data_IF_545687551569
#
_entry.id   IF_545687551569
#
_cell.length_a   1.000
_cell.length_b   1.000
_cell.length_c   1.000
_cell.angle_alpha   90.00
_cell.angle_beta   90.00
_cell.angle_gamma   90.00
#
_symmetry.space_group_name_H-M   'P 1'
#
loop_
_entity.id
_entity.type
_entity.pdbx_description
1 polymer ?
#
# COMPACT_ATOMS: atom_id res chain seq x y z
N UNK A 1 -37.55 -6.18 -10.66
CA UNK A 1 -37.11 -5.44 -10.02
C UNK A 1 -35.95 -4.24 -10.32
N UNK A 2 -36.25 -3.22 -10.77
CA UNK A 2 -35.00 -2.50 -11.01
C UNK A 2 -33.65 -2.58 -10.42
N UNK A 3 -32.67 -3.23 -12.01
CA UNK A 3 -31.35 -2.68 -10.81
C UNK A 3 -30.89 -1.40 -10.22
N UNK A 4 -30.40 -1.74 -8.91
CA UNK A 4 -29.73 -0.40 -8.95
C UNK A 4 -28.85 0.10 -9.33
N UNK A 5 -28.52 1.51 -9.24
CA UNK A 5 -27.56 2.46 -9.94
C UNK A 5 -26.66 1.88 -9.82
N UNK A 6 -25.46 1.27 -10.41
CA UNK A 6 -23.88 1.26 -9.99
C UNK A 6 -23.60 2.66 -8.82
N UNK A 7 -23.84 3.96 -9.36
CA UNK A 7 -23.41 4.67 -7.90
C UNK A 7 -24.11 4.53 -6.70
N UNK A 8 -25.07 4.19 -6.88
CA UNK A 8 -25.94 4.04 -5.58
C UNK A 8 -25.50 2.67 -4.91
N UNK A 9 -25.17 2.02 -5.82
CA UNK A 9 -23.99 0.64 -4.78
C UNK A 9 -22.85 1.29 -4.31
N UNK A 10 -22.04 2.17 -4.83
CA UNK A 10 -20.84 2.19 -4.54
C UNK A 10 -21.13 3.18 -2.95
N UNK A 11 -22.51 3.58 -2.73
CA UNK A 11 -22.44 4.55 -1.70
C UNK A 11 -23.20 3.93 -0.97
N UNK A 12 -22.96 2.23 -0.63
CA UNK A 12 -23.94 1.61 0.33
C UNK A 12 -22.53 1.15 1.70
N UNK A 13 -21.67 0.96 1.13
CA UNK A 13 -20.08 0.28 2.57
C UNK A 13 -19.25 1.14 1.91
N UNK A 14 -18.07 2.27 3.01
CA UNK A 14 -17.02 2.20 3.04
C UNK A 14 -15.77 1.72 2.01
N UNK A 15 -16.03 -0.13 2.13
CA UNK A 15 -15.15 -0.68 1.00
C UNK A 15 -15.16 -0.36 0.08
N UNK A 16 -16.64 0.01 -0.66
CA UNK A 16 -16.92 -0.31 -2.04
C UNK A 16 -16.66 0.97 -2.53
N UNK A 17 -16.75 2.29 -1.67
CA UNK A 17 -16.51 3.57 -2.44
C UNK A 17 -15.58 3.61 -2.48
N UNK A 18 -14.32 3.34 -1.48
CA UNK A 18 -12.88 3.47 -1.79
C UNK A 18 -11.64 2.82 -2.42
N UNK A 19 -12.13 1.04 -2.75
CA UNK A 19 -11.71 0.43 -3.23
C UNK A 19 -11.72 0.07 -4.69
N UNK A 20 -12.72 0.86 -5.29
CA UNK A 20 -13.23 0.52 -6.01
C UNK A 20 -12.01 1.77 -7.15
N UNK A 21 -12.32 2.77 -6.75
CA UNK A 21 -11.33 3.94 -7.32
C UNK A 21 -9.90 3.69 -6.55
N UNK A 22 -9.15 3.14 -5.94
CA UNK A 22 -8.11 2.44 -5.49
C UNK A 22 -7.48 1.57 -6.28
N UNK A 23 -8.57 0.66 -6.94
CA UNK A 23 -8.08 -0.38 -8.21
C UNK A 23 -7.82 0.70 -9.20
N UNK A 24 -8.89 1.20 -9.64
CA UNK A 24 -8.74 1.93 -11.06
C UNK A 24 -7.60 2.86 -10.74
N UNK A 25 -6.99 3.62 -9.85
CA UNK A 25 -5.68 4.03 -9.72
C UNK A 25 -4.47 3.96 -9.99
N UNK A 26 -4.67 2.16 -8.99
CA UNK A 26 -3.57 1.48 -9.36
C UNK A 26 -3.42 1.12 -10.73
N UNK A 27 -4.45 1.12 -11.82
CA UNK A 27 -3.83 0.37 -12.92
C UNK A 27 -3.64 1.84 -13.87
N UNK A 28 -4.57 2.86 -13.49
CA UNK A 28 -4.01 4.21 -14.09
C UNK A 28 -2.89 4.17 -13.88
N UNK A 29 -1.91 4.65 -12.56
CA UNK A 29 -0.59 5.07 -12.14
C UNK A 29 0.39 4.30 -13.11
N UNK A 30 0.08 2.87 -12.96
CA UNK A 30 1.05 1.91 -13.66
C UNK A 30 0.33 2.06 -15.18
N UNK A 31 -0.35 2.33 -15.64
CA UNK A 31 -0.29 2.70 -17.42
C UNK A 31 0.16 3.65 -17.55
N UNK A 32 0.46 4.95 -16.24
CA UNK A 32 0.81 6.05 -16.58
C UNK A 32 2.51 5.98 -16.74
N UNK A 33 2.66 5.36 -15.78
CA UNK A 33 4.33 4.98 -15.66
C UNK A 33 4.63 4.05 -16.67
N UNK A 34 4.07 3.15 -16.81
CA UNK A 34 4.64 2.12 -18.67
C UNK A 34 4.88 3.29 -19.73
N UNK A 35 3.58 4.37 -19.71
CA UNK A 35 3.87 5.01 -20.85
C UNK A 35 5.34 5.81 -21.05
N UNK A 36 5.29 6.49 -19.79
CA UNK A 36 6.43 6.89 -19.45
C UNK A 36 7.68 6.55 -20.02
N UNK A 37 7.71 5.05 -19.05
CA UNK A 37 9.13 4.26 -19.22
C UNK A 37 9.08 4.30 -21.32
N UNK A 38 7.68 4.06 -21.43
CA UNK A 38 8.08 3.21 -23.57
C UNK A 38 8.38 4.70 -23.98
N UNK A 39 7.76 6.13 -23.33
CA UNK A 39 8.45 7.37 -24.20
C UNK A 39 10.00 7.74 -23.45
N UNK A 40 10.69 7.00 -23.01
CA UNK A 40 11.88 7.46 -22.76
C UNK A 40 12.94 6.21 -23.16
N UNK A 41 12.45 5.01 -23.89
CA UNK A 41 13.10 4.08 -24.63
C UNK A 41 12.79 4.13 -25.84
N UNK A 42 11.88 5.47 -26.52
CA UNK A 42 11.48 5.77 -27.90
C UNK A 42 12.64 7.27 -27.87
N UNK A 43 13.04 7.74 -26.85
CA UNK A 43 13.25 9.04 -27.03
C UNK A 43 12.56 9.96 -26.75
N UNK A 44 11.46 10.27 -26.60
CA UNK A 44 10.41 11.55 -26.73
C UNK A 44 10.62 12.04 -25.15
N UNK A 45 10.78 13.43 -25.51
CA UNK A 45 11.04 13.73 -24.10
C UNK A 45 9.95 14.66 -23.87
N UNK A 46 8.83 14.31 -22.91
CA UNK A 46 7.83 15.65 -22.40
C UNK A 46 8.65 16.27 -21.52
N UNK A 47 7.91 17.39 -21.18
CA UNK A 47 8.43 18.53 -20.41
C UNK A 47 6.97 18.42 -19.18
N UNK A 48 7.47 18.23 -18.75
CA UNK A 48 5.88 18.17 -17.17
C UNK A 48 6.47 19.18 -16.11
N UNK A 49 5.58 19.39 -15.03
CA UNK A 49 5.39 20.02 -13.71
C UNK A 49 6.69 20.27 -13.09
N UNK A 50 6.61 18.68 -12.83
CA UNK A 50 7.79 18.46 -11.91
C UNK A 50 8.35 17.03 -13.00
N UNK A 51 9.28 16.59 -12.50
CA UNK A 51 10.41 15.72 -13.10
C UNK A 51 9.40 14.11 -12.76
N UNK A 52 9.33 13.46 -14.02
CA UNK A 52 8.51 12.21 -14.00
C UNK A 52 8.71 11.11 -12.83
N UNK A 53 10.19 10.95 -12.74
CA UNK A 53 10.90 10.04 -11.85
C UNK A 53 10.64 10.71 -10.07
N UNK A 54 10.36 11.79 -9.57
CA UNK A 54 9.62 12.64 -8.56
C UNK A 54 8.11 12.08 -8.37
N UNK A 55 7.44 12.09 -9.59
CA UNK A 55 6.23 12.38 -9.65
C UNK A 55 5.61 10.90 -9.26
N UNK A 56 6.32 9.95 -9.99
CA UNK A 56 6.83 8.46 -9.83
C UNK A 56 6.37 8.28 -8.37
N UNK A 57 7.56 8.93 -7.53
CA UNK A 57 7.87 8.29 -6.16
C UNK A 57 6.33 8.67 -5.08
N UNK A 58 5.80 10.07 -5.55
CA UNK A 58 4.90 10.61 -4.92
C UNK A 58 3.55 9.73 -5.06
N UNK A 59 3.60 9.68 -6.09
CA UNK A 59 2.24 8.52 -7.07
C UNK A 59 2.12 7.15 -6.29
N UNK A 60 3.60 6.62 -6.25
CA UNK A 60 3.49 5.17 -5.84
C UNK A 60 3.06 4.70 -4.68
N UNK A 61 3.25 6.20 -3.94
CA UNK A 61 3.16 5.74 -2.50
C UNK A 61 1.64 6.79 -2.29
N UNK A 62 0.88 7.61 -2.38
CA UNK A 62 0.05 8.17 -1.86
C UNK A 62 -0.92 7.96 -3.30
N UNK A 63 -1.10 7.27 -4.60
CA UNK A 63 -1.87 7.36 -5.84
C UNK A 63 -2.44 6.09 -5.21
N UNK A 64 -3.00 5.33 -4.65
CA UNK A 64 -3.73 3.89 -4.40
C UNK A 64 -3.91 3.32 -2.75
N UNK A 65 -2.70 3.35 -1.97
CA UNK A 65 -2.77 2.66 -0.73
C UNK A 65 -3.92 2.88 0.28
N UNK A 66 -3.66 4.79 0.70
CA UNK A 66 -4.65 5.51 0.93
C UNK A 66 -6.00 5.58 0.67
N UNK A 67 -6.33 5.06 -0.68
CA UNK A 67 -7.99 4.32 -1.02
C UNK A 67 -8.18 3.32 -0.30
N UNK A 68 -7.46 2.27 -0.69
CA UNK A 68 -7.42 1.13 0.06
C UNK A 68 -7.43 1.13 1.85
N UNK A 69 -6.47 2.00 2.53
CA UNK A 69 -6.86 2.04 3.63
C UNK A 69 -7.94 2.92 4.38
N UNK A 70 -8.49 3.62 3.57
CA UNK A 70 -9.46 4.55 4.00
C UNK A 70 -11.13 3.14 4.04
N UNK A 71 -11.13 2.32 2.60
CA UNK A 71 -11.97 1.52 2.74
C UNK A 71 -11.66 0.30 4.17
N UNK A 72 -10.63 0.27 3.85
CA UNK A 72 -10.55 -0.91 4.85
C UNK A 72 -10.84 -0.18 6.72
N UNK A 73 -10.08 1.10 6.69
CA UNK A 73 -10.15 1.61 7.95
C UNK A 73 -11.73 2.27 8.39
N UNK A 74 -12.43 2.51 7.19
CA UNK A 74 -13.65 2.89 7.70
C UNK A 74 -14.59 1.48 7.88
N UNK A 75 -14.35 0.52 7.66
CA UNK A 75 -15.00 -1.16 7.52
C UNK A 75 -14.71 -1.85 8.59
N UNK A 76 -13.00 -1.86 9.10
CA UNK A 76 -13.16 -2.72 9.91
C UNK A 76 -12.55 -2.06 11.22
N UNK A 77 -12.16 -0.80 10.81
CA UNK A 77 -11.37 0.05 12.30
C UNK A 77 -13.02 0.16 13.11
N UNK A 78 -13.83 0.17 12.60
CA UNK A 78 -15.26 0.76 13.66
C UNK A 78 -14.96 -0.87 14.47
N UNK A 79 -15.43 -1.75 13.89
CA UNK A 79 -15.51 -3.22 14.35
C UNK A 79 -14.30 -3.30 15.59
N UNK A 80 -13.35 -2.97 15.44
CA UNK A 80 -11.78 -3.09 16.21
C UNK A 80 -11.85 -2.42 17.65
N UNK A 81 -12.69 -1.21 17.05
CA UNK A 81 -12.59 0.08 18.47
C UNK A 81 -13.84 -0.09 18.87
N UNK A 82 -15.33 -1.42 18.65
CA UNK A 82 -16.72 -1.16 19.27
C UNK A 82 -17.19 0.02 18.76
N UNK A 83 -17.16 0.99 17.73
CA UNK A 83 -17.97 1.85 17.72
C UNK A 83 -19.12 2.17 16.25
N UNK A 84 -19.60 2.66 15.79
CA UNK A 84 -20.80 2.52 14.80
C UNK A 84 -19.68 3.36 13.70
N UNK A 85 -19.54 2.77 12.05
CA UNK A 85 -19.05 3.23 11.41
C UNK A 85 -19.21 4.53 10.93
N UNK A 86 -18.27 5.75 10.35
CA UNK A 86 -18.41 6.81 9.78
C UNK A 86 -20.10 7.02 8.77
N UNK A 87 -20.72 8.26 9.03
CA UNK A 87 -21.91 8.30 8.37
C UNK A 87 -21.47 8.40 7.09
N UNK A 88 -22.63 8.17 5.90
CA UNK A 88 -22.23 8.13 4.55
C UNK A 88 -21.28 9.47 3.57
N UNK A 89 -21.53 10.74 4.25
CA UNK A 89 -21.21 11.87 3.79
C UNK A 89 -19.71 11.45 4.10
N UNK A 90 -19.32 11.24 5.03
CA UNK A 90 -17.86 10.96 5.18
C UNK A 90 -17.18 9.84 4.37
N UNK A 91 -17.46 8.79 4.65
CA UNK A 91 -17.12 7.59 4.11
C UNK A 91 -17.60 7.58 2.24
N UNK A 92 -17.98 8.38 1.79
CA UNK A 92 -18.26 8.71 -0.05
C UNK A 92 -17.35 10.57 0.02
N UNK A 93 -17.41 11.24 0.89
CA UNK A 93 -16.79 12.32 0.61
C UNK A 93 -15.22 12.29 0.82
N UNK A 94 -14.42 11.53 1.88
CA UNK A 94 -13.34 11.06 1.97
C UNK A 94 -12.24 10.93 0.72
N UNK A 95 -12.82 9.63 0.29
CA UNK A 95 -12.41 8.84 -0.92
C UNK A 95 -12.23 9.88 -2.33
N UNK A 96 -13.60 10.22 -2.29
CA UNK A 96 -14.21 11.23 -3.41
C UNK A 96 -13.02 12.76 -3.60
N UNK A 97 -12.66 13.08 -2.48
CA UNK A 97 -11.83 14.24 -2.17
C UNK A 97 -10.63 13.90 -2.79
N UNK A 98 -9.72 12.76 -2.19
CA UNK A 98 -8.98 11.90 -2.74
C UNK A 98 -8.60 11.48 -4.38
N UNK A 99 -9.66 10.95 -4.88
CA UNK A 99 -9.92 10.98 -5.88
C UNK A 99 -10.11 12.14 -7.13
N UNK A 100 -10.67 13.25 -6.82
CA UNK A 100 -10.62 14.49 -7.33
C UNK A 100 -9.04 15.43 -7.23
N UNK A 101 -8.25 15.27 -6.02
CA UNK A 101 -6.96 15.51 -6.12
C UNK A 101 -5.92 14.81 -6.43
N UNK A 102 -6.44 13.60 -6.87
CA UNK A 102 -4.87 12.80 -7.58
C UNK A 102 -5.24 12.85 -9.34
N UNK A 103 -6.29 13.17 -9.83
CA UNK A 103 -7.00 13.40 -10.90
C UNK A 103 -6.51 14.76 -11.68
N UNK A 104 -6.72 16.04 -10.07
CA UNK A 104 -5.95 17.46 -10.65
C UNK A 104 -4.70 17.29 -10.72
N UNK A 105 -4.05 16.13 -10.09
CA UNK A 105 -2.51 16.13 -9.70
C UNK A 105 -1.93 15.72 -10.90
N UNK A 106 -2.75 14.50 -11.34
CA UNK A 106 -1.77 13.99 -12.72
C UNK A 106 -2.29 14.84 -13.65
N UNK A 107 -3.45 15.72 -13.88
CA UNK A 107 -3.96 16.64 -15.20
C UNK A 107 -2.72 17.39 -15.03
N UNK A 108 -2.47 18.18 -13.41
CA UNK A 108 -1.25 19.20 -13.56
C UNK A 108 -0.21 18.80 -13.75
N UNK A 109 0.78 17.24 -13.76
CA UNK A 109 1.59 17.28 -14.80
C UNK A 109 1.91 18.13 -16.10
N UNK A 110 0.97 17.98 -16.44
CA UNK A 110 0.87 18.58 -18.14
C UNK A 110 0.22 20.24 -18.05
N UNK A 111 -0.99 20.45 -17.30
CA UNK A 111 -1.47 21.56 -17.39
C UNK A 111 -0.29 22.97 -16.45
N UNK A 112 0.37 22.42 -15.96
CA UNK A 112 1.28 23.62 -14.67
C UNK A 112 1.43 22.98 -13.22
N UNK A 113 2.39 23.42 -12.75
CA UNK A 113 2.53 23.32 -11.20
C UNK A 113 1.40 23.69 -10.21
N UNK A 114 0.68 24.86 -10.82
CA UNK A 114 -0.95 25.18 -9.79
C UNK A 114 -1.84 24.41 -10.04
N UNK A 115 -1.58 23.43 -10.91
CA UNK A 115 -3.14 22.40 -11.04
C UNK A 115 -2.53 21.59 -10.06
N UNK A 116 -1.24 21.31 -10.08
CA UNK A 116 -0.96 19.78 -8.96
C UNK A 116 -1.25 20.46 -7.88
N UNK A 117 -0.26 21.56 -7.64
CA UNK A 117 -0.56 22.29 -5.77
C UNK A 117 -2.32 22.18 -6.04
N UNK A 118 -3.36 22.50 -6.63
CA UNK A 118 -4.62 22.27 -6.02
C UNK A 118 -4.98 20.80 -5.67
N UNK A 119 -4.53 19.96 -6.79
CA UNK A 119 -4.45 18.45 -6.89
C UNK A 119 -4.14 18.07 -5.39
N UNK A 120 -3.14 18.81 -5.28
CA UNK A 120 -2.21 18.10 -3.60
C UNK A 120 -2.76 18.92 -2.56
N UNK A 121 -3.56 19.81 -2.53
CA UNK A 121 -4.30 20.82 -1.59
C UNK A 121 -5.67 19.33 -0.96
N UNK A 122 -6.08 19.45 -2.18
CA UNK A 122 -7.31 18.43 -2.42
C UNK A 122 -7.44 17.12 -1.77
N UNK A 123 -6.07 16.72 -2.03
CA UNK A 123 -5.81 15.50 -1.95
C UNK A 123 -5.89 15.36 -0.54
N UNK A 124 -4.64 16.21 -0.03
CA UNK A 124 -4.68 16.59 1.83
C UNK A 124 -5.81 16.68 2.31
N UNK A 125 -6.83 17.25 1.66
CA UNK A 125 -7.79 17.89 2.48
C UNK A 125 -8.80 16.12 2.89
N UNK A 126 -8.73 15.51 1.69
CA UNK A 126 -9.10 14.10 1.71
C UNK A 126 -8.44 13.21 2.33
N UNK A 127 -7.25 13.15 2.96
CA UNK A 127 -6.25 12.19 3.40
C UNK A 127 -6.18 12.52 5.27
N UNK A 128 -6.46 13.88 5.36
CA UNK A 128 -7.08 14.81 6.78
C UNK A 128 -8.16 14.19 7.26
N UNK A 129 -9.12 14.61 6.04
CA UNK A 129 -10.64 13.89 6.65
C UNK A 129 -10.05 12.50 7.28
N UNK A 130 -9.68 11.18 6.52
CA UNK A 130 -9.34 10.32 6.89
C UNK A 130 -8.64 10.21 8.10
N UNK A 131 -7.71 10.89 8.43
CA UNK A 131 -6.89 10.61 9.61
C UNK A 131 -8.12 11.53 11.30
N UNK A 132 -8.47 12.57 10.46
CA UNK A 132 -9.34 12.78 12.03
C UNK A 132 -10.78 12.04 12.15
N UNK A 133 -11.18 11.76 10.98
CA UNK A 133 -12.13 10.72 11.16
C UNK A 133 -11.70 9.10 12.27
N UNK A 134 -10.86 8.83 11.53
CA UNK A 134 -10.39 7.69 12.70
C UNK A 134 -9.82 7.54 13.57
N UNK A 135 -9.18 9.12 14.24
CA UNK A 135 -9.19 9.90 15.68
C UNK A 135 -10.46 9.96 16.15
N UNK A 136 -11.31 10.50 15.62
CA UNK A 136 -12.34 10.87 16.41
C UNK A 136 -13.21 8.89 16.96
N UNK A 137 -13.03 8.28 15.97
CA UNK A 137 -13.67 6.76 16.14
C UNK A 137 -12.47 6.10 17.31
N UNK A 138 -11.05 6.69 17.62
CA UNK A 138 -10.39 6.47 18.19
C UNK A 138 -10.79 6.52 20.23
N UNK A 139 -11.20 7.86 20.15
CA UNK A 139 -11.39 8.81 20.73
C UNK A 139 -13.11 7.96 21.59
N UNK A 140 -13.82 7.94 20.48
CA UNK A 140 -15.18 7.11 21.38
C UNK A 140 -14.96 6.15 21.36
N UNK A 141 -13.89 5.18 21.47
CA UNK A 141 -13.70 3.83 21.49
C UNK A 141 -13.77 3.03 23.52
N UNK A 142 -15.00 2.36 23.53
CA UNK A 142 -14.92 1.62 25.09
C UNK A 142 -14.11 0.50 25.00
N UNK A 143 -12.84 0.54 24.03
CA UNK A 143 -12.21 -1.12 24.02
C UNK A 143 -11.20 -0.51 25.08
N UNK A 144 -10.95 -1.81 25.58
CA UNK A 144 -9.57 -1.36 26.68
C UNK A 144 -8.20 -1.27 25.65
N UNK A 145 -7.74 -2.12 24.73
CA UNK A 145 -6.79 -2.76 23.94
C UNK A 145 -7.30 -1.80 22.57
N UNK A 146 -6.15 -0.49 22.60
CA UNK A 146 -6.51 0.47 21.10
C UNK A 146 -4.77 0.74 20.78
N UNK A 147 -4.26 -0.34 21.06
CA UNK A 147 -2.49 -0.59 20.82
C UNK A 147 -2.69 -0.79 18.83
N UNK A 148 -3.40 -1.31 18.61
CA UNK A 148 -3.15 -1.21 16.71
C UNK A 148 -4.02 -0.01 16.45
N UNK A 149 -4.33 0.30 16.76
CA UNK A 149 -5.49 1.46 16.19
C UNK A 149 -4.79 2.87 16.18
N UNK A 150 -4.37 3.28 18.07
CA UNK A 150 -3.12 4.04 18.50
C UNK A 150 -2.15 4.31 17.20
N UNK A 151 -1.47 2.83 16.56
CA UNK A 151 -0.38 2.97 15.98
C UNK A 151 -0.47 3.29 14.74
N UNK A 152 -1.89 2.84 14.00
CA UNK A 152 -2.50 3.45 12.83
C UNK A 152 -2.62 5.37 12.93
N UNK A 153 -3.40 5.52 13.40
CA UNK A 153 -3.20 6.67 13.60
C UNK A 153 -2.43 7.64 13.78
N UNK A 154 -1.19 7.05 14.58
CA UNK A 154 0.22 7.59 14.41
C UNK A 154 0.69 7.24 12.99
N UNK A 155 0.99 6.85 12.31
CA UNK A 155 1.24 6.11 11.08
C UNK A 155 0.51 7.48 9.97
N UNK A 156 -0.82 7.28 10.11
CA UNK A 156 -1.25 8.41 9.28
C UNK A 156 -1.03 9.85 9.75
N UNK A 157 -0.99 10.24 11.05
CA UNK A 157 -0.50 11.42 11.68
C UNK A 157 1.16 11.81 10.49
N UNK A 158 1.82 10.80 10.67
CA UNK A 158 3.19 10.82 9.72
C UNK A 158 2.77 10.70 8.14
N UNK A 159 1.83 10.18 7.49
CA UNK A 159 1.83 10.55 6.36
C UNK A 159 1.14 12.10 6.26
N UNK A 160 0.22 12.87 6.93
CA UNK A 160 0.17 13.83 6.88
C UNK A 160 1.39 14.84 7.07
N UNK A 161 1.87 14.81 7.78
CA UNK A 161 3.32 15.25 7.75
C UNK A 161 4.01 15.22 6.65
N UNK A 162 4.20 14.06 5.91
CA UNK A 162 4.70 13.82 4.63
C UNK A 162 4.04 14.45 3.47
N UNK A 163 2.69 14.40 3.55
CA UNK A 163 1.66 15.68 2.58
C UNK A 163 2.18 17.05 3.03
N UNK A 164 2.35 17.78 4.03
CA UNK A 164 3.01 18.82 3.94
C UNK A 164 4.63 18.85 3.43
N UNK A 165 5.23 18.15 3.84
CA UNK A 165 6.53 18.06 3.23
C UNK A 165 6.36 17.92 1.58
N UNK A 166 5.51 17.01 1.13
CA UNK A 166 4.87 17.32 -0.33
C UNK A 166 4.60 19.04 -0.66
N UNK A 167 3.82 18.96 0.09
CA UNK A 167 3.59 20.61 -0.18
C UNK A 167 4.66 21.51 -0.22
N UNK A 168 5.64 21.83 0.65
CA UNK A 168 6.67 22.46 0.64
C UNK A 168 7.67 22.35 -0.77
N UNK A 169 7.66 20.90 -1.06
CA UNK A 169 8.92 20.56 -2.39
C UNK A 169 7.93 21.30 -3.11
N UNK A 170 6.85 21.07 -3.50
CA UNK A 170 5.81 21.46 -5.46
C UNK A 170 6.28 23.19 -4.69
N UNK A 171 5.78 24.00 -4.09
CA UNK A 171 6.04 25.25 -4.19
C UNK A 171 7.44 25.88 -3.87
N UNK A 172 8.38 25.00 -3.23
CA UNK A 172 10.01 25.81 -3.45
C UNK A 172 10.61 24.87 -4.08
N UNK A 173 10.08 23.57 -4.76
CA UNK A 173 10.58 23.49 -5.79
C UNK A 173 12.23 22.46 -4.67
N UNK A 174 12.20 22.18 -3.45
CA UNK A 174 12.97 21.99 -2.70
C UNK A 174 13.01 20.41 -3.06
N UNK A 175 14.31 19.90 -3.60
CA UNK A 175 14.89 18.59 -3.62
C UNK A 175 14.64 17.61 -2.00
N UNK A 176 15.30 18.36 -0.99
CA UNK A 176 15.49 17.64 0.31
C UNK A 176 13.96 17.58 1.04
N UNK A 177 13.13 18.66 0.58
CA UNK A 177 11.42 18.50 1.20
C UNK A 177 11.23 17.25 0.03
N UNK A 178 11.09 16.72 -0.82
CA UNK A 178 10.50 15.45 -1.62
C UNK A 178 11.24 14.30 -0.65
N UNK A 179 12.63 14.29 0.12
CA UNK A 179 13.38 13.13 0.29
C UNK A 179 12.84 13.34 2.05
N UNK A 180 12.39 14.22 2.33
CA UNK A 180 11.73 14.57 3.92
C UNK A 180 9.88 13.55 3.32
N UNK A 181 9.64 13.92 2.49
CA UNK A 181 8.39 13.33 1.99
C UNK A 181 8.33 12.21 2.09
N UNK A 182 9.22 11.68 0.89
CA UNK A 182 9.46 10.67 0.64
C UNK A 182 9.39 9.44 1.83
N UNK A 183 10.97 9.61 2.79
CA UNK A 183 11.12 9.18 3.96
C UNK A 183 9.90 9.36 5.08
N UNK A 184 9.38 9.93 5.56
CA UNK A 184 7.83 10.14 6.57
C UNK A 184 7.01 9.03 5.67
N UNK A 185 6.66 9.02 4.16
CA UNK A 185 5.33 8.36 3.98
C UNK A 185 5.92 6.63 3.15
N UNK A 186 6.90 6.57 3.87
CA UNK A 186 7.44 5.10 3.78
C UNK A 186 8.06 4.32 5.02
N UNK A 187 8.94 5.11 5.81
CA UNK A 187 9.07 4.68 7.10
C UNK A 187 8.19 5.25 8.41
N UNK A 188 7.57 6.42 8.36
CA UNK A 188 6.58 6.97 8.97
C UNK A 188 5.28 6.41 9.06
N UNK A 189 4.57 6.07 7.83
CA UNK A 189 3.27 5.88 7.38
C UNK A 189 3.04 4.56 6.54
N UNK A 190 3.01 4.34 5.50
CA UNK A 190 2.58 3.33 4.94
C UNK A 190 2.96 1.43 5.27
N UNK A 191 4.91 1.67 5.88
CA UNK A 191 5.52 0.51 6.14
C UNK A 191 5.25 0.59 7.90
N UNK A 192 4.63 1.57 8.41
CA UNK A 192 3.86 1.43 10.11
C UNK A 192 2.28 0.66 10.27
N UNK A 193 2.15 1.28 8.76
CA UNK A 193 0.62 1.07 8.78
C UNK A 193 0.27 -0.39 8.56
N UNK A 194 1.30 -1.11 7.37
CA UNK A 194 1.35 -2.47 6.75
C UNK A 194 1.76 -3.20 7.89
N UNK A 195 2.27 -3.17 8.73
CA UNK A 195 2.89 -4.25 10.02
C UNK A 195 2.02 -4.16 10.49
N UNK A 196 1.30 -3.05 11.49
CA UNK A 196 0.38 -2.74 12.47
C UNK A 196 -0.91 -3.98 12.08
N UNK A 197 -1.52 -3.65 10.40
CA UNK A 197 -2.22 -4.93 10.04
C UNK A 197 -1.36 -5.91 10.08
N UNK A 198 -0.57 -6.32 9.22
CA UNK A 198 0.08 -7.46 9.77
C UNK A 198 0.15 -8.55 11.02
N UNK A 199 0.41 -7.46 11.74
CA UNK A 199 0.84 -7.83 13.37
C UNK A 199 -0.84 -8.47 13.85
N UNK A 200 -1.80 -7.71 13.46
CA UNK A 200 -3.14 -8.16 14.15
C UNK A 200 -3.65 -9.14 13.06
N UNK A 201 -3.62 -8.83 11.94
CA UNK A 201 -4.60 -9.92 11.02
C UNK A 201 -4.12 -11.21 10.70
N UNK A 202 -2.52 -10.87 10.44
CA UNK A 202 -2.13 -12.41 9.51
C UNK A 202 -1.86 -13.82 11.19
N UNK A 203 -2.12 -13.15 12.08
CA UNK A 203 -1.74 -14.40 13.44
C UNK A 203 -3.64 -14.60 13.54
N UNK A 204 -4.32 -13.80 13.27
CA UNK A 204 -6.23 -13.97 13.38
C UNK A 204 -6.39 -14.47 11.90
N UNK A 205 -5.95 -14.37 10.65
CA UNK A 205 -6.57 -15.26 9.94
C UNK A 205 -5.82 -16.74 9.68
N UNK A 206 -4.81 -16.76 10.59
CA UNK A 206 -4.21 -18.08 10.43
C UNK A 206 -5.03 -19.03 11.67
N UNK A 207 -5.05 -18.11 12.43
CA UNK A 207 -5.78 -19.55 13.59
C UNK A 207 -7.42 -20.02 13.55
N UNK A 208 -7.92 -18.73 12.21
CA UNK A 208 -8.93 -19.18 11.52
C UNK A 208 -9.14 -20.23 10.47
N UNK A 209 -8.09 -20.60 10.07
CA UNK A 209 -7.48 -21.37 8.89
C UNK A 209 -6.56 -21.96 8.90
N UNK A 210 -6.07 -22.59 9.65
CA UNK A 210 -5.09 -23.62 10.42
C UNK A 210 -5.20 -24.46 11.46
N UNK A 211 -5.58 -25.65 11.18
CA UNK A 211 -5.69 -26.66 12.94
C UNK A 211 -4.52 -25.98 13.39
N UNK A 212 -4.97 -26.03 14.86
CA UNK A 212 -3.69 -26.02 16.07
C UNK A 212 -2.97 -24.88 16.03
N UNK A 213 -3.46 -23.90 15.47
CA UNK A 213 -2.41 -22.26 15.60
C UNK A 213 -3.28 -21.57 16.68
N UNK A 214 -1.78 -21.44 17.65
CA UNK A 214 -2.06 -20.55 18.47
C UNK A 214 -1.93 -19.16 17.91
N UNK A 215 -2.55 -17.93 17.90
CA UNK A 215 -2.15 -16.43 17.58
C UNK A 215 -0.77 -16.24 18.41
N UNK A 216 -0.18 -16.04 17.65
CA UNK A 216 1.35 -15.47 18.32
C UNK A 216 1.67 -14.03 17.83
N UNK A 217 1.69 -12.83 19.17
CA UNK A 217 1.87 -11.78 18.20
C UNK A 217 1.58 -10.86 19.91
N UNK A 218 2.98 -10.83 20.52
CA UNK A 218 3.39 -10.43 21.77
C UNK A 218 3.27 -9.05 21.69
N UNK A 219 2.80 -8.25 22.52
CA UNK A 219 2.89 -6.74 22.42
C UNK A 219 4.57 -5.67 21.95
N UNK A 220 5.45 -6.10 22.62
CA UNK A 220 6.85 -5.93 22.19
C UNK A 220 6.78 -6.41 20.50
N UNK A 221 6.59 -7.14 20.10
CA UNK A 221 6.84 -7.25 18.86
C UNK A 221 6.57 -6.30 17.49
N UNK A 222 5.48 -5.61 18.19
CA UNK A 222 4.78 -4.51 17.57
C UNK A 222 5.37 -3.67 17.64
N UNK A 223 6.02 -3.19 19.18
CA UNK A 223 6.86 -1.69 19.11
C UNK A 223 8.32 -1.98 18.14
N UNK A 224 9.03 -3.49 18.31
CA UNK A 224 10.06 -3.47 17.79
C UNK A 224 9.70 -3.35 16.46
N UNK A 225 9.14 -3.63 15.28
CA UNK A 225 8.40 -3.70 14.28
C UNK A 225 8.35 -1.99 13.95
N UNK A 226 7.58 -1.66 14.68
CA UNK A 226 7.80 0.27 14.91
C UNK A 226 8.51 1.19 14.49
N UNK A 227 9.81 0.40 16.12
CA UNK A 227 10.82 1.33 16.24
C UNK A 227 11.79 0.51 14.87
N UNK A 228 12.06 -0.21 14.68
CA UNK A 228 12.65 -0.60 13.00
C UNK A 228 12.34 0.08 11.66
N UNK A 229 11.14 0.29 11.88
CA UNK A 229 10.71 1.04 10.77
C UNK A 229 11.09 2.61 10.81
N UNK A 230 10.51 3.22 11.57
CA UNK A 230 10.93 4.60 12.26
C UNK A 230 12.90 5.00 12.21
N UNK A 231 13.21 3.78 13.26
CA UNK A 231 14.36 3.92 13.21
C UNK A 231 15.52 4.18 11.61
N UNK A 232 14.88 3.21 10.98
CA UNK A 232 15.39 2.79 9.62
C UNK A 232 15.45 4.47 8.77
N UNK A 233 14.09 4.96 8.86
CA UNK A 233 13.75 5.73 8.34
C UNK A 233 14.70 7.73 8.76
N UNK A 234 15.06 7.30 10.28
CA UNK A 234 15.62 8.55 10.93
C UNK A 234 17.22 8.16 10.86
N UNK A 235 17.76 7.24 10.27
CA UNK A 235 19.37 6.48 10.31
C UNK A 235 19.28 7.05 8.85
N UNK A 236 18.62 6.66 8.08
CA UNK A 236 18.63 7.31 6.21
C UNK A 236 18.98 8.22 6.47
N UNK A 237 17.87 9.02 7.79
CA UNK A 237 17.26 10.91 6.85
C UNK A 237 18.17 11.59 7.49
N UNK A 238 19.22 11.12 8.69
CA UNK A 238 20.34 11.66 8.69
C UNK A 238 21.95 11.27 7.67
N UNK A 239 21.87 10.58 7.22
CA UNK A 239 22.94 9.97 6.65
C UNK A 239 23.67 9.00 7.47
N UNK A 240 23.49 8.12 8.34
CA UNK A 240 23.75 7.57 9.16
C UNK A 240 23.55 6.10 8.82
N UNK A 241 24.55 5.35 9.69
CA UNK A 241 24.70 3.52 9.10
C UNK A 241 23.77 3.02 9.76
N UNK A 242 22.39 2.67 8.97
CA UNK A 242 21.32 1.73 8.95
C UNK A 242 21.50 0.10 9.16
N UNK A 243 22.82 -0.22 8.48
CA UNK A 243 22.91 -1.76 8.24
C UNK A 243 22.90 -2.83 9.70
N UNK A 244 23.11 -2.23 10.70
CA UNK A 244 23.16 -2.97 12.00
C UNK A 244 21.52 -2.97 12.54
N UNK A 245 20.63 -2.16 12.54
CA UNK A 245 19.49 -2.11 12.44
C UNK A 245 18.66 -3.06 11.43
N UNK A 246 19.13 -2.75 10.10
CA UNK A 246 18.31 -3.50 9.32
C UNK A 246 18.33 -5.21 9.39
N UNK A 247 19.68 -5.74 9.62
CA UNK A 247 20.26 -6.37 9.59
C UNK A 247 19.38 -7.65 10.75
N UNK A 248 19.33 -6.74 11.92
CA UNK A 248 17.93 -6.76 13.26
C UNK A 248 17.27 -6.85 12.85
N UNK A 249 16.34 -6.32 12.03
CA UNK A 249 14.88 -6.25 11.44
C UNK A 249 14.81 -7.49 10.69
N UNK A 250 15.88 -7.61 9.42
CA UNK A 250 16.00 -8.64 8.58
C UNK A 250 15.52 -10.45 9.29
N UNK A 251 16.55 -10.30 10.52
CA UNK A 251 16.14 -11.60 11.31
C UNK A 251 15.80 -11.84 12.14
N UNK A 252 14.70 -10.44 12.43
CA UNK A 252 13.30 -10.80 13.25
C UNK A 252 12.29 -10.94 12.29
N UNK A 253 12.31 -10.50 11.47
CA UNK A 253 11.20 -10.60 10.55
C UNK A 253 10.69 -11.98 9.53
N UNK A 254 12.50 -12.33 9.24
CA UNK A 254 12.72 -14.35 9.11
C UNK A 254 11.74 -14.86 10.23
N UNK A 255 12.34 -14.69 11.02
CA UNK A 255 11.61 -15.29 12.17
C UNK A 255 10.51 -15.11 12.79
N UNK A 256 9.87 -13.96 12.62
CA UNK A 256 8.08 -14.13 12.87
C UNK A 256 7.79 -14.54 11.58
N UNK A 257 8.26 -14.52 10.25
CA UNK A 257 7.61 -15.33 9.00
C UNK A 257 7.36 -17.38 9.67
N UNK A 258 8.73 -17.94 9.97
CA UNK A 258 9.11 -18.82 10.61
C UNK A 258 7.47 -19.16 11.73
N UNK A 259 7.69 -18.41 12.95
CA UNK A 259 6.73 -18.50 13.86
C UNK A 259 5.55 -18.32 13.60
N UNK A 260 4.66 -17.25 12.79
CA UNK A 260 3.76 -17.06 12.01
C UNK A 260 3.35 -18.65 11.12
N UNK A 261 4.12 -19.60 11.31
CA UNK A 261 4.30 -21.25 10.11
C UNK A 261 3.91 -20.41 8.40
N UNK A 262 4.76 -19.45 8.15
CA UNK A 262 4.46 -19.67 6.55
C UNK A 262 4.09 -21.21 6.31
N UNK A 263 5.08 -21.59 6.59
CA UNK A 263 4.86 -23.22 5.36
C UNK A 263 3.44 -23.59 5.35
N UNK A 264 3.21 -23.89 6.41
CA UNK A 264 1.82 -24.11 6.87
C UNK A 264 0.37 -22.93 6.44
N UNK A 265 0.75 -22.36 6.04
CA UNK A 265 -0.12 -20.84 5.22
C UNK A 265 0.19 -21.29 3.92
N UNK A 266 1.01 -21.69 3.53
CA UNK A 266 1.18 -21.93 1.62
C UNK A 266 0.29 -23.24 1.53
N UNK A 267 -0.17 -24.35 2.12
CA UNK A 267 -1.49 -24.93 2.00
C UNK A 267 -2.55 -23.95 1.92
N UNK A 268 -2.92 -22.93 2.39
CA UNK A 268 -4.60 -22.43 2.04
C UNK A 268 -4.22 -21.13 1.53
N UNK A 269 -4.09 -21.69 -0.30
CA UNK A 269 -3.77 -20.58 -1.12
C UNK A 269 -4.39 -18.80 -0.75
N UNK A 270 -5.22 -18.57 0.13
CA UNK A 270 -5.43 -17.10 0.56
C UNK A 270 -5.09 -16.83 1.36
N UNK A 271 -4.37 -17.61 2.57
CA UNK A 271 -3.25 -17.02 3.56
C UNK A 271 -2.29 -16.92 2.86
N UNK A 272 -1.69 -18.16 2.03
CA UNK A 272 -0.72 -18.45 1.62
C UNK A 272 -0.13 -16.68 0.76
N UNK A 273 -1.17 -16.40 0.17
CA UNK A 273 -0.89 -14.97 -0.32
C UNK A 273 -0.12 -14.06 0.77
N UNK A 274 -0.54 -13.89 1.61
CA UNK A 274 -0.70 -12.90 2.79
C UNK A 274 0.38 -13.01 3.56
N UNK A 275 0.94 -14.58 3.99
CA UNK A 275 2.30 -14.78 4.25
C UNK A 275 3.47 -15.00 2.87
N UNK A 276 3.45 -15.17 1.85
CA UNK A 276 4.21 -14.38 0.96
C UNK A 276 4.57 -13.14 0.48
N UNK A 277 3.52 -12.33 0.94
CA UNK A 277 3.94 -10.86 0.97
C UNK A 277 4.60 -10.36 1.95
N UNK A 278 4.17 -11.27 3.37
CA UNK A 278 5.00 -10.88 4.57
C UNK A 278 6.39 -11.12 4.20
N UNK A 279 6.84 -12.35 3.45
CA UNK A 279 8.82 -12.84 3.24
C UNK A 279 9.19 -11.93 2.75
N UNK A 280 8.37 -10.78 2.09
CA UNK A 280 9.65 -9.85 1.20
C UNK A 280 10.37 -8.91 2.26
N UNK A 281 9.38 -8.96 3.29
CA UNK A 281 10.03 -7.76 4.86
C UNK A 281 11.60 -8.04 4.80
N UNK A 282 11.75 -9.40 5.28
CA UNK A 282 13.94 -10.23 5.43
C UNK A 282 13.96 -9.91 4.19
N UNK A 283 13.63 -9.99 2.69
CA UNK A 283 14.44 -9.80 1.54
C UNK A 283 14.61 -8.21 1.88
N UNK A 284 14.07 -7.46 2.00
CA UNK A 284 13.86 -6.09 2.02
C UNK A 284 15.07 -5.56 2.48
N UNK A 285 15.05 -5.69 4.08
CA UNK A 285 15.81 -5.26 4.89
C UNK A 285 16.84 -6.11 5.10
N UNK A 286 17.41 -7.36 4.28
CA UNK A 286 18.25 -7.99 4.18
C UNK A 286 19.38 -7.20 2.85
N UNK A 287 18.42 -6.84 1.97
CA UNK A 287 19.24 -5.84 1.03
C UNK A 287 19.70 -4.80 1.49
N UNK A 288 18.70 -4.12 2.35
CA UNK A 288 19.45 -2.76 2.94
C UNK A 288 20.22 -3.04 3.90
N UNK A 289 20.36 -3.86 4.85
CA UNK A 289 21.51 -4.31 5.49
C UNK A 289 22.67 -4.68 4.89
N UNK A 290 22.89 -5.21 3.41
CA UNK A 290 24.04 -5.55 2.30
C UNK A 290 23.69 -3.98 1.78
N UNK A 291 23.31 -3.49 1.58
CA UNK A 291 23.53 -2.05 0.79
C UNK A 291 24.38 -1.39 1.75
N UNK A 292 24.09 -1.07 3.25
CA UNK A 292 24.53 -0.65 4.00
C UNK A 292 26.66 -0.82 4.44
N UNK A 293 26.07 -2.37 4.73
CA UNK A 293 27.52 -2.57 4.39
C UNK A 293 28.49 -2.59 3.34
N UNK A 294 28.07 -2.72 2.36
CA UNK A 294 28.70 -2.74 0.70
C UNK A 294 28.94 -1.29 0.26
N UNK A 295 28.18 -0.55 0.39
CA UNK A 295 27.91 1.02 0.41
C UNK A 295 27.69 0.92 -1.19
N UNK A 296 26.58 0.32 -1.71
CA UNK A 296 26.53 -0.40 -3.17
C UNK A 296 24.96 0.52 -3.59
N UNK A 297 24.84 1.53 -3.84
CA UNK A 297 23.41 2.48 -4.26
C UNK A 297 22.57 1.85 -4.89
N UNK A 298 22.81 0.97 -6.15
CA UNK A 298 21.83 -0.09 -6.62
C UNK A 298 21.13 -1.34 -5.86
N UNK A 299 21.79 -1.89 -4.45
CA UNK A 299 21.43 -2.66 -3.48
C UNK A 299 19.93 -1.83 -2.78
N UNK A 300 20.14 -0.40 -2.65
CA UNK A 300 19.58 0.54 -1.82
C UNK A 300 17.90 0.49 -3.08
N UNK A 301 18.03 1.06 -3.98
CA UNK A 301 16.82 0.66 -5.69
C UNK A 301 16.68 -0.76 -5.07
N UNK A 302 16.97 -1.88 -4.90
CA UNK A 302 16.68 -3.58 -4.85
C UNK A 302 15.78 -3.20 -4.04
N UNK A 303 16.65 -2.89 -2.54
CA UNK A 303 16.08 -3.29 -1.63
C UNK A 303 14.41 -2.07 -0.84
N UNK A 304 14.27 -1.36 -1.70
CA UNK A 304 13.01 -0.42 -1.84
C UNK A 304 12.41 -0.89 -2.57
N UNK A 305 12.41 -1.70 -3.94
CA UNK A 305 11.52 -2.58 -4.72
C UNK A 305 11.33 -3.77 -3.65
N UNK A 306 11.83 -4.40 -3.08
CA UNK A 306 11.18 -5.71 -2.46
C UNK A 306 10.56 -5.37 -1.53
N UNK A 307 11.17 -3.91 -0.39
CA UNK A 307 9.57 -3.23 0.25
C UNK A 307 8.34 -2.71 -0.48
N UNK A 308 8.37 -2.26 -1.09
CA UNK A 308 7.14 -1.41 -1.79
C UNK A 308 6.37 -2.40 -2.61
N UNK A 309 7.01 -3.00 -3.90
CA UNK A 309 6.47 -3.66 -5.25
C UNK A 309 6.35 -5.25 -4.33
N UNK A 310 7.51 -5.83 -3.82
CA UNK A 310 7.22 -6.84 -2.96
C UNK A 310 6.28 -7.17 -2.40
N UNK A 311 6.58 -6.47 -0.80
CA UNK A 311 5.41 -6.32 0.13
C UNK A 311 4.50 -5.82 -0.05
N UNK A 312 4.39 -4.35 0.16
CA UNK A 312 3.15 -3.52 0.15
C UNK A 312 2.30 -3.92 -1.43
N UNK A 313 2.67 -3.59 -2.64
CA UNK A 313 1.62 -4.14 -3.80
C UNK A 313 1.06 -5.67 -3.49
N UNK A 314 1.63 -6.80 -3.47
CA UNK A 314 1.60 -8.34 -3.05
C UNK A 314 0.30 -8.20 -1.95
N UNK A 315 0.82 -7.64 -0.49
CA UNK A 315 0.23 -7.59 0.45
C UNK A 315 -0.96 -6.90 0.27
N UNK A 316 -1.49 -5.50 -0.57
CA UNK A 316 -2.45 -5.15 -1.30
C UNK A 316 -3.13 -5.90 -2.01
N UNK A 317 -3.14 -6.70 -2.61
CA UNK A 317 -3.80 -7.70 -3.81
C UNK A 317 -3.87 -8.82 -2.86
N UNK A 318 -3.25 -9.49 -2.01
CA UNK A 318 -3.64 -10.39 -1.00
C UNK A 318 -4.79 -9.93 -0.65
N UNK A 319 -4.55 -9.20 0.65
CA UNK A 319 -5.83 -8.81 1.57
C UNK A 319 -6.83 -8.02 1.06
N UNK A 320 -6.58 -7.40 -0.03
CA UNK A 320 -7.88 -6.61 -0.85
C UNK A 320 -8.70 -7.58 -1.33
N UNK A 321 -8.63 -8.59 -1.88
CA UNK A 321 -8.89 -9.86 -2.39
C UNK A 321 -9.71 -10.52 -1.54
N UNK A 322 -9.36 -10.59 -0.17
CA UNK A 322 -10.04 -11.45 0.52
C UNK A 322 -10.99 -10.84 1.30
N UNK A 323 -10.95 -9.41 1.43
CA UNK A 323 -11.42 -8.23 1.99
C UNK A 323 -13.02 -8.65 0.86
N UNK A 324 -12.91 -8.33 -0.49
CA UNK A 324 -13.55 -8.39 -1.37
C UNK A 324 -14.42 -9.62 -1.50
N UNK A 325 -13.68 -10.41 -0.84
CA UNK A 325 -14.18 -12.12 -1.08
C UNK A 325 -15.68 -11.84 0.07
N UNK A 326 -15.19 -11.94 0.82
CA UNK A 326 -15.77 -11.72 2.05
C UNK A 326 -17.09 -10.95 2.57
N UNK A 327 -16.90 -9.50 1.87
CA UNK A 327 -17.50 -8.28 2.12
C UNK A 327 -19.02 -8.59 0.67
N UNK A 328 -18.63 -9.18 -0.25
CA UNK A 328 -19.36 -9.80 -1.85
C UNK A 328 -19.90 -10.97 -1.15
N UNK A 329 -20.29 -11.64 -0.14
CA UNK A 329 -20.72 -12.93 0.12
C UNK A 329 -20.34 -13.80 -0.50
N UNK A 330 -18.78 -13.89 -1.44
CA UNK A 330 -18.36 -15.41 -1.83
C UNK A 330 -17.34 -15.99 -1.05
N UNK A 331 -17.11 -17.08 -1.21
CA UNK A 331 -16.48 -18.19 -0.38
C UNK A 331 -14.72 -17.60 -0.46
N UNK A 332 -14.15 -17.54 1.35
CA UNK A 332 -13.29 -17.39 1.47
C UNK A 332 -11.39 -17.94 0.92
N UNK A 333 -12.14 -18.15 -0.67
CA UNK A 333 -11.26 -19.23 -1.62
C UNK A 333 -10.34 -18.52 -2.47
N UNK A 334 -9.31 -18.47 -2.42
CA UNK A 334 -8.44 -18.12 -3.83
C UNK A 334 -8.41 -19.61 -5.00
N UNK A 335 -9.26 -18.68 -6.18
CA UNK A 335 -9.51 -19.53 -7.02
C UNK A 335 -8.00 -19.86 -8.22
N UNK A 336 -7.70 -21.15 -9.03
CA UNK A 336 -6.65 -21.16 -9.47
C UNK A 336 -6.35 -20.27 -9.94
N UNK A 337 -6.82 -19.09 -11.03
CA UNK A 337 -6.48 -18.04 -11.77
C UNK A 337 -6.03 -16.88 -10.89
N UNK A 338 -6.70 -16.80 -9.62
CA UNK A 338 -6.28 -15.83 -8.51
C UNK A 338 -4.90 -16.11 -8.19
N UNK A 339 -4.73 -17.32 -8.10
CA UNK A 339 -3.51 -17.82 -7.68
C UNK A 339 -2.12 -17.68 -8.38
N UNK A 340 -2.45 -17.75 -9.49
CA UNK A 340 -1.59 -18.00 -10.53
C UNK A 340 -1.14 -16.51 -10.88
N UNK A 341 -2.06 -15.45 -10.95
CA UNK A 341 -2.21 -14.35 -10.87
C UNK A 341 -1.30 -13.73 -10.18
N UNK A 342 -1.30 -13.71 -8.55
CA UNK A 342 -0.51 -13.46 -7.46
C UNK A 342 0.79 -13.93 -7.55
N UNK A 343 1.02 -15.53 -8.20
CA UNK A 343 2.40 -15.65 -8.40
C UNK A 343 3.19 -15.10 -9.23
N UNK A 344 2.56 -14.73 -10.50
CA UNK A 344 2.94 -13.28 -11.31
C UNK A 344 3.54 -12.27 -10.78
N UNK A 345 2.81 -11.74 -10.18
CA UNK A 345 2.97 -10.60 -9.54
C UNK A 345 4.52 -10.75 -8.41
N UNK A 346 4.82 -11.95 -7.45
CA UNK A 346 6.06 -12.44 -6.92
C UNK A 346 6.84 -12.12 -8.23
N UNK A 347 6.68 -13.07 -9.54
CA UNK A 347 7.75 -12.90 -10.22
C UNK A 347 7.86 -11.63 -10.89
N UNK A 348 7.19 -10.77 -10.85
CA UNK A 348 7.42 -9.00 -11.63
C UNK A 348 8.02 -8.74 -10.43
N UNK A 349 7.93 -8.70 -9.18
CA UNK A 349 8.50 -7.97 -8.08
C UNK A 349 10.24 -8.40 -8.06
N UNK A 350 10.28 -9.97 -8.13
CA UNK A 350 11.47 -10.62 -8.39
C UNK A 350 12.24 -9.31 -9.51
N UNK A 351 11.65 -9.95 -11.03
CA UNK A 351 12.33 -9.45 -12.01
C UNK A 351 12.74 -7.61 -11.34
N UNK A 352 12.21 -7.02 -10.84
CA UNK A 352 12.12 -5.46 -10.63
C UNK A 352 13.36 -5.07 -9.66
N UNK A 353 13.23 -6.08 -8.88
CA UNK A 353 14.30 -6.32 -7.86
C UNK A 353 15.71 -6.94 -8.21
N UNK A 354 15.26 -8.04 -9.18
CA UNK A 354 16.80 -8.53 -9.64
C UNK A 354 17.86 -7.58 -10.67
N UNK A 355 16.83 -6.60 -11.21
CA UNK A 355 16.95 -5.64 -12.72
C UNK A 355 17.79 -4.45 -12.13
N UNK A 356 18.05 -4.05 -10.89
CA UNK A 356 18.66 -3.27 -10.14
C UNK A 356 20.00 -3.66 -10.20
N UNK A 357 20.23 -4.93 -9.72
CA UNK A 357 21.55 -5.44 -9.91
C UNK A 357 22.42 -5.89 -11.62
N UNK A 358 21.29 -5.97 -12.55
CA UNK A 358 22.18 -6.03 -13.61
C UNK A 358 22.84 -4.61 -14.27
N UNK A 359 23.42 -4.99 -15.29
CA UNK A 359 24.44 -4.06 -15.71
C UNK A 359 23.13 -2.77 -16.60
N UNK A 360 23.63 -1.56 -17.31
CA UNK A 360 22.89 -0.87 -17.71
C UNK A 360 21.73 -1.22 -18.74
N UNK A 361 22.67 -1.59 -19.78
CA UNK A 361 22.75 -1.95 -20.97
C UNK A 361 20.98 -2.60 -21.39
N UNK A 362 20.93 -3.45 -20.27
CA UNK A 362 20.02 -4.58 -20.05
C UNK A 362 18.44 -4.24 -19.24
N UNK A 363 19.14 -3.34 -18.78
CA UNK A 363 17.83 -2.19 -17.32
C UNK A 363 16.82 -1.71 -18.23
N UNK A 364 17.06 -0.95 -19.46
CA UNK A 364 15.47 -0.44 -19.88
C UNK A 364 14.84 -0.89 -20.35
N UNK A 365 14.71 -1.85 -21.04
CA UNK A 365 14.02 -3.17 -21.37
C UNK A 365 13.30 -3.74 -20.70
N UNK A 366 14.13 -4.29 -19.55
CA UNK A 366 13.68 -5.21 -18.29
C UNK A 366 12.83 -4.21 -17.51
N UNK A 367 12.88 -3.33 -17.21
CA UNK A 367 12.26 -1.77 -16.64
C UNK A 367 10.70 -1.93 -17.19
N UNK A 368 11.05 -1.42 -18.35
CA UNK A 368 9.42 -1.09 -19.50
C UNK A 368 8.36 -2.93 -19.45
N UNK A 369 9.08 -3.90 -19.76
CA UNK A 369 8.66 -5.30 -19.26
C UNK A 369 7.68 -5.50 -18.33
N UNK A 370 9.05 -5.09 -16.74
CA UNK A 370 8.46 -5.40 -15.89
C UNK A 370 7.32 -4.43 -15.52
N UNK A 371 7.17 -3.21 -15.60
CA UNK A 371 6.19 -2.05 -15.69
C UNK A 371 4.73 -2.63 -16.69
N UNK A 372 4.53 -2.99 -17.65
CA UNK A 372 3.52 -3.19 -18.73
C UNK A 372 3.15 -4.84 -17.98
N UNK A 373 4.13 -5.90 -17.58
CA UNK A 373 3.45 -7.02 -16.66
C UNK A 373 3.06 -6.99 -15.35
N UNK A 374 3.33 -6.01 -14.87
CA UNK A 374 2.45 -5.18 -13.59
C UNK A 374 1.42 -4.52 -13.90
N UNK A 375 1.15 -3.61 -15.01
CA UNK A 375 -0.16 -3.28 -15.84
C UNK A 375 -0.97 -4.44 -16.22
N UNK A 376 -0.71 -4.90 -16.63
CA UNK A 376 -1.49 -6.52 -17.00
C UNK A 376 -2.04 -7.15 -16.06
N UNK A 377 -1.06 -7.73 -14.49
CA UNK A 377 -1.15 -8.15 -13.61
C UNK A 377 -2.43 -7.32 -12.83
N UNK A 378 -2.20 -6.11 -12.66
CA UNK A 378 -3.37 -5.24 -11.82
C UNK A 378 -4.65 -5.11 -12.92
N UNK A 379 -4.57 -5.08 -14.00
CA UNK A 379 -6.34 -4.78 -15.32
C UNK A 379 -6.61 -6.38 -15.09
N UNK A 380 -5.74 -7.63 -14.86
CA UNK A 380 -6.06 -8.62 -14.92
C UNK A 380 -7.16 -8.55 -13.03
N UNK A 381 -6.76 -8.73 -12.17
CA UNK A 381 -6.78 -8.68 -11.27
C UNK A 381 -7.90 -7.55 -10.83
N UNK A 382 -7.87 -6.46 -11.54
CA UNK A 382 -9.17 -5.39 -11.10
C UNK A 382 -10.42 -6.25 -11.92
N UNK A 383 -10.49 -6.61 -13.72
CA UNK A 383 -11.44 -7.19 -14.12
C UNK A 383 -11.95 -8.20 -12.90
N UNK A 384 -11.70 -8.70 -12.18
CA UNK A 384 -12.28 -10.09 -11.57
C UNK A 384 -12.25 -9.80 -10.34
N UNK A 385 -12.03 -8.27 -9.82
CA UNK A 385 -12.77 -8.40 -8.33
C UNK A 385 -13.43 -6.62 -8.50
N UNK A 386 -13.60 -5.55 -9.52
CA UNK A 386 -14.15 -4.53 -9.46
C UNK A 386 -15.63 -4.76 -9.63
N UNK A 387 -16.21 -5.49 -10.27
CA UNK A 387 -17.26 -5.86 -10.73
C UNK A 387 -18.16 -6.04 -9.03
N UNK A 388 -17.72 -6.59 -8.12
CA UNK A 388 -17.82 -7.05 -6.61
C UNK A 388 -18.20 -5.60 -6.02
N UNK A 389 -18.29 -4.21 -6.69
CA UNK A 389 -18.49 -3.48 -5.76
C UNK A 389 -19.76 -2.61 -6.02
N UNK A 390 -19.97 -3.08 -7.57
CA UNK A 390 -20.93 -2.39 -7.96
C UNK A 390 -22.07 -3.62 -8.22
N UNK A 391 -21.83 -4.77 -7.99
CA UNK A 391 -22.91 -5.93 -7.86
C UNK A 391 -23.44 -5.93 -6.52
N UNK A 392 -24.61 -6.28 -6.47
CA UNK A 392 -25.32 -6.92 -4.89
C UNK A 392 -24.05 -8.49 -4.42
N UNK A 393 -23.96 -8.68 -3.44
CA UNK A 393 -23.84 -9.69 -2.47
C UNK A 393 -24.31 -11.08 -3.13
N UNK A 394 -23.42 -12.08 -3.17
CA UNK A 394 -23.40 -13.33 -4.18
C UNK A 394 -24.47 -13.59 -2.90
N UNK A 395 -24.25 -13.93 -1.38
CA UNK A 395 -25.34 -14.26 -0.44
C UNK A 395 -26.42 -13.32 -0.17
N UNK A 396 -27.06 -12.35 -1.14
CA UNK A 396 -28.47 -12.06 -1.14
C UNK A 396 -28.89 -10.80 0.23
N UNK A 397 -27.26 -11.06 1.07
CA UNK A 397 -27.50 -9.94 2.40
C UNK A 397 -26.89 -8.45 2.06
N UNK A 398 -27.42 -7.73 3.02
CA UNK A 398 -26.89 -5.86 2.72
C UNK A 398 -26.16 -5.54 2.43
N UNK A 399 -25.42 -4.91 1.63
CA UNK A 399 -23.99 -4.22 2.20
C UNK A 399 -23.01 -4.01 0.47
#
# INVERSE_FOLDING_TARGET
MKHPHPAAMLAQAPHRAAFLPGMLFAILLLAAWSAELASRLLGVHVALAVPSSLAHGFLMLFGFFPLFMTGFLFTAGPRWLGVEPPGRLIFVGVPALMVGGLLLWLAGLWLGISWTLIGHALYTLGFSGLTLTFACLLLASPQADRRHACAVLAALFCGALALLAGAYWLIFQDGQAWLWMRNLALWGFLLPVFLTVCHRMLPFFSANALPEYQPWRPGWLLAALLAGSLGHGLLDGFGLPAWPLDAAMAALLAYVSWRWRLVAALRVRLLGMLHLAFAWLPVGFGLYALNGWLASPRLALAALHAVTVGFFLTMMIAFVSRVTLGHSGQPLQASPGLWRLYLAAHWLALTRVATEMLPGVWSGWLYGAAALGWLLTLAAWGRAFMPSYWRRRADGKPG
#
